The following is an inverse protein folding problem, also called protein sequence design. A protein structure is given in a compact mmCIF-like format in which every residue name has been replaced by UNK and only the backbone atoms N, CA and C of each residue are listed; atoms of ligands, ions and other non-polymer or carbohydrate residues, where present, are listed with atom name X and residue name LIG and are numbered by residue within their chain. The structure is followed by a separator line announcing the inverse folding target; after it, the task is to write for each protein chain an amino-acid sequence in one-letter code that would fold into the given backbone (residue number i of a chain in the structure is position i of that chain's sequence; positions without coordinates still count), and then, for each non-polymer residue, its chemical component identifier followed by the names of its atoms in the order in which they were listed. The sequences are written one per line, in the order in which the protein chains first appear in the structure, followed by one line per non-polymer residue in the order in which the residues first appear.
data_IF_214989202952
#
_entry.id   IF_214989202952
#
_cell.length_a   1.000
_cell.length_b   1.000
_cell.length_c   1.000
_cell.angle_alpha   90.00
_cell.angle_beta   90.00
_cell.angle_gamma   90.00
#
_symmetry.space_group_name_H-M   'P 1'
#
loop_
_entity.id
_entity.type
_entity.pdbx_description
1 polymer ?
#
# COMPACT_ATOMS: atom_id res chain seq x y z
N UNK A 1 1.25 23.23 15.46
CA UNK A 1 1.31 23.18 13.68
C UNK A 1 -0.09 22.45 13.15
N UNK A 2 -0.74 23.93 12.61
CA UNK A 2 -1.78 23.28 11.56
C UNK A 2 -0.90 22.27 10.45
N UNK A 3 -1.57 21.56 10.39
CA UNK A 3 -1.05 20.23 9.36
C UNK A 3 -1.35 21.05 7.91
N UNK A 4 -1.16 20.88 6.94
CA UNK A 4 -1.24 21.13 5.39
C UNK A 4 -3.27 21.49 5.39
N UNK A 5 -3.55 22.60 4.53
CA UNK A 5 -5.23 22.90 5.04
C UNK A 5 -5.19 22.19 3.89
N UNK A 6 -5.81 20.82 3.18
CA UNK A 6 -6.44 19.91 2.20
C UNK A 6 -7.82 20.62 1.92
N UNK A 7 -8.18 21.22 0.84
CA UNK A 7 -9.18 22.08 0.83
C UNK A 7 -10.58 20.71 1.12
N UNK A 8 -11.55 21.35 1.69
CA UNK A 8 -12.94 20.50 1.90
C UNK A 8 -13.49 20.01 0.10
N UNK A 9 -13.78 18.37 0.22
CA UNK A 9 -13.89 17.54 -0.88
C UNK A 9 -13.07 17.48 -1.87
N UNK A 10 -11.52 17.25 -0.92
CA UNK A 10 -10.51 16.68 -1.69
C UNK A 10 -10.66 15.34 -1.29
N UNK A 11 -10.62 14.51 -2.80
CA UNK A 11 -10.60 13.12 -2.59
C UNK A 11 -9.12 12.81 -3.47
N UNK A 12 -8.65 11.65 -2.46
CA UNK A 12 -7.55 10.91 -2.61
C UNK A 12 -7.68 9.89 -4.02
N UNK A 13 -7.57 9.72 -5.21
CA UNK A 13 -7.67 9.70 -5.81
C UNK A 13 -6.51 8.82 -7.19
N UNK A 14 -5.00 8.39 -6.53
CA UNK A 14 -3.64 8.47 -7.48
C UNK A 14 -4.11 7.93 -8.62
N UNK A 15 -3.52 8.07 -9.33
CA UNK A 15 -2.47 6.73 -10.52
C UNK A 15 -1.61 5.88 -10.41
N UNK A 16 -1.47 4.98 -10.93
CA UNK A 16 -0.36 3.95 -10.68
C UNK A 16 0.93 4.67 -10.36
N UNK A 17 1.05 5.63 -11.50
CA UNK A 17 2.57 6.46 -11.32
C UNK A 17 2.33 7.53 -10.33
N UNK A 18 1.46 8.45 -9.88
CA UNK A 18 1.13 8.82 -8.56
C UNK A 18 1.60 8.34 -7.82
N UNK A 19 0.80 7.24 -7.40
CA UNK A 19 1.60 6.38 -5.82
C UNK A 19 3.10 5.66 -6.05
N UNK A 20 3.60 5.51 -7.36
CA UNK A 20 4.86 5.59 -6.91
C UNK A 20 5.87 6.39 -6.62
N UNK A 21 5.41 7.67 -6.94
CA UNK A 21 5.67 9.36 -6.76
C UNK A 21 5.64 9.13 -5.07
N UNK A 22 4.31 8.71 -4.56
CA UNK A 22 4.12 8.73 -3.19
C UNK A 22 5.37 7.74 -2.32
N UNK A 23 5.44 6.55 -2.80
CA UNK A 23 6.44 5.42 -2.48
C UNK A 23 7.65 6.06 -2.40
N UNK A 24 8.22 6.78 -3.09
CA UNK A 24 9.39 7.15 -3.79
C UNK A 24 9.70 8.29 -2.82
N UNK A 25 8.84 9.50 -2.35
CA UNK A 25 8.37 10.66 -1.60
C UNK A 25 8.88 9.88 0.09
N UNK A 26 8.31 9.10 -0.03
CA UNK A 26 8.20 8.15 1.65
C UNK A 26 9.52 7.44 1.98
N UNK A 27 9.93 6.68 1.24
CA UNK A 27 11.44 6.14 1.03
C UNK A 27 12.30 7.30 1.03
N UNK A 28 12.36 8.05 0.50
CA UNK A 28 13.57 9.27 0.45
C UNK A 28 13.18 9.86 1.68
N UNK A 29 12.26 10.27 2.63
CA UNK A 29 11.59 11.01 3.54
C UNK A 29 11.96 12.04 2.93
N UNK A 30 11.29 12.25 1.75
CA UNK A 30 11.03 13.97 1.46
C UNK A 30 9.96 14.09 1.86
N UNK A 31 9.29 15.44 2.28
CA UNK A 31 8.18 15.78 3.20
C UNK A 31 6.78 15.77 2.37
N UNK A 32 6.24 14.76 2.21
CA UNK A 32 5.23 14.12 1.87
C UNK A 32 4.34 15.20 2.80
N UNK A 33 3.28 15.53 2.32
CA UNK A 33 2.05 15.94 3.27
C UNK A 33 1.28 15.14 3.92
N UNK A 34 1.40 14.33 4.96
CA UNK A 34 0.64 13.01 5.75
C UNK A 34 -0.56 12.77 4.99
N UNK A 35 -0.72 12.42 4.14
CA UNK A 35 -1.77 11.81 3.74
C UNK A 35 -1.81 9.93 3.79
N UNK A 36 -1.30 9.72 3.50
CA UNK A 36 -1.27 8.14 3.67
C UNK A 36 -0.70 7.55 5.14
N UNK A 37 -1.62 7.23 5.73
CA UNK A 37 -1.07 6.42 7.44
C UNK A 37 -0.04 5.15 7.03
N UNK A 38 0.49 5.19 8.74
CA UNK A 38 1.11 3.78 8.19
C UNK A 38 0.24 2.65 9.19
N UNK A 39 0.29 1.66 8.62
CA UNK A 39 -0.52 -0.02 9.18
C UNK A 39 0.41 -0.95 9.19
N UNK A 40 -0.16 -1.67 10.18
CA UNK A 40 0.44 -2.97 9.58
C UNK A 40 -0.37 -4.26 8.99
N UNK A 41 -0.35 -3.59 7.87
CA UNK A 41 -2.17 -4.98 7.42
C UNK A 41 -2.06 -6.01 6.79
N UNK A 42 -0.78 -6.57 7.30
CA UNK A 42 -0.53 -8.15 7.40
C UNK A 42 -0.43 -9.13 8.64
N UNK A 43 -1.11 -8.29 10.25
CA UNK A 43 -1.11 -8.89 11.08
C UNK A 43 -2.73 -9.27 11.14
N UNK A 44 -3.28 -8.00 10.96
CA UNK A 44 -4.79 -7.91 10.87
C UNK A 44 -5.71 -8.19 9.30
N UNK A 45 -7.08 -8.99 9.78
CA UNK A 45 -7.56 -9.64 9.09
C UNK A 45 -7.91 -8.06 7.91
N UNK A 46 -8.58 -8.45 6.62
CA UNK A 46 -9.19 -7.17 6.37
C UNK A 46 -10.25 -6.22 6.49
N UNK A 47 -11.09 -7.10 7.65
CA UNK A 47 -12.38 -6.32 7.80
C UNK A 47 -11.77 -5.51 9.31
N UNK A 48 -10.79 -5.94 9.47
CA UNK A 48 -10.17 -4.71 10.87
C UNK A 48 -9.02 -4.20 10.90
N UNK A 49 -8.86 -4.13 9.29
CA UNK A 49 -8.10 -2.76 8.86
C UNK A 49 -8.42 -1.85 9.40
N UNK A 50 -7.26 -0.34 9.95
CA UNK A 50 -7.88 0.52 10.37
C UNK A 50 -8.23 1.35 9.46
N UNK A 51 -9.64 1.49 9.19
CA UNK A 51 -10.35 2.42 8.15
C UNK A 51 -10.50 3.60 8.19
N UNK A 52 -10.70 3.60 9.63
CA UNK A 52 -11.02 5.34 10.32
C UNK A 52 -9.31 6.23 10.00
N UNK A 53 -8.45 5.89 9.94
CA UNK A 53 -7.18 6.14 9.94
C UNK A 53 -6.82 7.15 8.81
N UNK A 54 -7.49 6.88 7.66
CA UNK A 54 -7.37 7.42 6.47
C UNK A 54 -8.64 7.81 6.07
N UNK A 55 -8.29 9.59 6.65
CA UNK A 55 -9.68 10.14 6.23
C UNK A 55 -10.28 10.95 4.45
N UNK A 56 -9.11 10.43 3.94
CA UNK A 56 -10.00 10.46 2.32
C UNK A 56 -9.82 9.25 1.35
N UNK A 57 -10.65 8.52 1.69
CA UNK A 57 -10.88 7.19 1.37
C UNK A 57 -12.16 8.14 0.35
N UNK A 58 -12.18 6.66 -0.89
CA UNK A 58 -12.74 7.09 -1.53
C UNK A 58 -13.36 5.59 -2.04
N UNK A 59 -14.58 5.53 -1.94
CA UNK A 59 -15.25 4.63 -3.26
C UNK A 59 -14.93 2.99 -2.38
N UNK A 60 -14.54 2.95 -1.14
CA UNK A 60 -14.15 1.63 -0.31
C UNK A 60 -12.67 1.66 -0.85
N UNK A 61 -12.01 2.55 -0.99
CA UNK A 61 -10.51 2.49 -1.15
C UNK A 61 -9.61 3.04 -0.41
N UNK A 62 -8.77 2.09 0.26
CA UNK A 62 -7.98 2.81 1.55
C UNK A 62 -6.15 2.65 1.20
N UNK A 63 -5.57 3.64 1.16
CA UNK A 63 -4.24 3.81 1.08
C UNK A 63 -3.38 3.92 2.48
N UNK A 64 -2.31 2.35 2.85
CA UNK A 64 -1.49 2.45 4.13
C UNK A 64 -0.29 2.02 3.16
N UNK A 65 0.63 2.97 4.19
CA UNK A 65 2.04 2.03 4.31
C UNK A 65 2.33 1.07 5.16
N UNK A 66 3.10 -0.14 4.73
CA UNK A 66 3.15 -0.99 5.44
C UNK A 66 4.83 -1.80 5.16
N UNK A 67 5.42 -2.25 6.61
CA UNK A 67 7.01 -2.62 6.23
C UNK A 67 6.05 -4.73 5.60
N UNK A 68 6.63 -5.31 4.47
CA UNK A 68 6.48 -6.42 4.11
C UNK A 68 7.14 -7.25 5.02
N UNK A 69 6.90 -8.32 5.56
CA UNK A 69 6.91 -9.36 6.23
C UNK A 69 7.35 -10.28 5.44
N UNK A 70 8.70 -11.61 5.82
CA UNK A 70 9.12 -12.20 4.97
C UNK A 70 8.67 -12.97 4.44
N UNK A 71 7.29 -13.46 4.97
CA UNK A 71 6.49 -14.53 4.63
C UNK A 71 5.40 -14.25 4.72
N UNK A 72 4.47 -14.19 3.99
CA UNK A 72 2.65 -13.67 3.76
C UNK A 72 2.09 -14.91 5.16
N UNK A 73 1.61 -14.31 6.11
CA UNK A 73 1.41 -14.65 7.26
C UNK A 73 -0.47 -15.14 7.16
N UNK A 74 -0.36 -15.92 7.93
CA UNK A 74 -2.03 -16.29 8.50
C UNK A 74 -2.26 -15.18 8.85
N UNK A 75 -3.49 -14.44 8.63
CA UNK A 75 -4.01 -13.10 8.85
C UNK A 75 -5.31 -13.87 9.61
N UNK A 76 -5.24 -13.49 10.54
CA UNK A 76 -6.72 -13.85 11.33
C UNK A 76 -7.19 -15.48 10.98
N UNK A 77 -7.98 -16.09 10.40
CA UNK A 77 -8.41 -17.32 9.86
C UNK A 77 -8.18 -17.63 8.58
N UNK A 78 -7.52 -16.29 7.65
CA UNK A 78 -6.96 -16.49 6.05
C UNK A 78 -5.78 -16.64 6.01
N UNK A 79 -5.60 -16.32 4.58
CA UNK A 79 -4.18 -15.84 3.95
C UNK A 79 -4.55 -15.22 2.63
N UNK A 80 -3.11 -14.21 2.28
CA UNK A 80 -3.28 -13.59 0.98
C UNK A 80 -2.61 -14.26 0.38
N UNK A 81 -2.96 -14.40 -0.98
CA UNK A 81 -2.47 -15.40 -2.46
C UNK A 81 -2.41 -14.02 -3.43
N UNK A 82 -1.32 -14.44 -4.03
CA UNK A 82 -1.25 -13.42 -5.19
C UNK A 82 -1.96 -13.88 -6.59
N UNK A 83 -2.29 -13.00 -7.27
CA UNK A 83 -3.02 -13.08 -8.42
C UNK A 83 -2.36 -12.49 -9.81
N UNK A 84 -1.50 -11.68 -9.61
CA UNK A 84 -1.55 -11.08 -10.78
C UNK A 84 -0.24 -9.79 -10.36
N UNK A 85 1.13 -9.48 -11.37
CA UNK A 85 1.98 -8.23 -11.16
C UNK A 85 2.24 -8.36 -12.70
N UNK A 86 2.54 -6.55 -12.03
CA UNK A 86 3.02 -5.99 -13.68
C UNK A 86 3.94 -4.63 -13.33
N UNK A 87 4.58 -4.66 -14.65
CA UNK A 87 5.28 -3.83 -14.44
C UNK A 87 5.20 -1.92 -14.72
N UNK A 88 5.18 -1.38 -13.44
CA UNK A 88 4.68 0.74 -13.66
C UNK A 88 5.87 0.79 -14.47
N UNK A 89 5.52 1.33 -16.31
CA UNK A 89 6.79 2.17 -16.49
C UNK A 89 5.98 3.34 -16.43
N UNK A 90 7.41 4.44 -16.01
CA UNK A 90 6.95 5.47 -16.01
C UNK A 90 7.87 6.55 -15.63
N UNK A 91 8.07 8.01 -14.80
CA UNK A 91 9.23 8.37 -14.52
C UNK A 91 10.01 7.84 -13.26
N UNK A 92 8.96 7.46 -12.48
CA UNK A 92 9.47 6.22 -11.61
C UNK A 92 8.53 4.85 -12.07
N UNK A 93 9.67 4.10 -12.11
CA UNK A 93 9.74 2.60 -12.63
C UNK A 93 9.12 1.63 -11.49
N UNK A 94 8.49 0.57 -11.30
CA UNK A 94 8.12 -0.32 -10.19
C UNK A 94 7.52 -1.71 -10.68
N UNK A 95 6.95 -1.84 -9.80
CA UNK A 95 6.21 -3.33 -9.98
C UNK A 95 4.43 -2.69 -8.99
N UNK A 96 3.78 -3.52 -9.70
CA UNK A 96 2.12 -3.60 -9.01
C UNK A 96 2.00 -5.03 -8.87
N UNK A 97 1.46 -5.60 -7.55
CA UNK A 97 1.22 -7.17 -7.45
C UNK A 97 0.20 -7.17 -6.84
N UNK A 98 -0.95 -7.74 -7.09
CA UNK A 98 -2.47 -8.18 -6.83
C UNK A 98 -2.56 -9.51 -5.85
N UNK A 99 -2.91 -9.04 -5.25
CA UNK A 99 -3.64 -10.30 -4.09
C UNK A 99 -4.67 -9.96 -3.33
N UNK A 100 -5.45 -11.17 -3.81
CA UNK A 100 -6.85 -11.83 -2.89
C UNK A 100 -6.32 -12.87 -1.80
N UNK A 101 -7.72 -12.37 -0.91
CA UNK A 101 -7.78 -12.81 0.76
C UNK A 101 -8.44 -13.94 0.16
N UNK A 102 -8.43 -15.33 1.17
CA UNK A 102 -8.84 -16.30 0.92
C UNK A 102 -8.57 -16.64 2.66
N UNK A 103 -10.47 -16.70 3.11
CA UNK A 103 -10.44 -17.33 4.33
C UNK A 103 -11.15 -18.73 3.93
N UNK A 104 -10.40 -19.38 5.44
CA UNK A 104 -10.35 -20.72 5.67
C UNK A 104 -11.88 -21.32 5.56
N UNK A 105 -12.00 -22.64 5.06
CA UNK A 105 -10.80 -23.59 4.40
C UNK A 105 -10.61 -23.29 2.80
N UNK A 106 -10.67 -21.98 2.49
CA UNK A 106 -10.30 -21.55 1.07
C UNK A 106 -11.32 -20.94 0.17
N UNK A 107 -12.23 -20.48 1.16
CA UNK A 107 -12.90 -19.08 0.33
C UNK A 107 -12.24 -18.09 -0.08
N UNK A 108 -12.63 -17.87 -1.24
CA UNK A 108 -12.02 -16.87 -2.09
C UNK A 108 -13.16 -15.37 -1.57
N UNK A 109 -12.27 -13.85 -1.12
CA UNK A 109 -13.62 -13.49 -0.26
C UNK A 109 -13.83 -11.85 -1.54
N UNK A 110 -14.03 -10.96 -1.19
CA UNK A 110 -13.99 -9.98 -2.05
C UNK A 110 -13.41 -8.62 -1.90
N UNK A 111 -12.08 -9.52 -0.56
CA UNK A 111 -10.81 -8.31 -0.41
C UNK A 111 -9.97 -8.12 -1.28
N UNK A 112 -9.39 -7.47 -2.28
CA UNK A 112 -8.12 -7.65 -2.86
C UNK A 112 -7.17 -6.10 -1.99
N UNK A 113 -5.64 -6.74 -2.35
CA UNK A 113 -4.62 -5.68 -2.31
C UNK A 113 -4.12 -5.73 -3.55
N UNK A 114 -3.56 -4.24 -3.45
CA UNK A 114 -2.26 -3.94 -4.62
C UNK A 114 -1.06 -3.55 -3.79
N UNK A 115 -0.33 -4.27 -3.89
CA UNK A 115 1.06 -4.03 -3.48
C UNK A 115 1.95 -3.23 -4.50
N UNK A 116 2.58 -2.44 -4.39
CA UNK A 116 3.43 -1.36 -4.72
C UNK A 116 4.97 -1.96 -4.30
N UNK A 117 6.23 -1.70 -5.43
CA UNK A 117 7.67 -1.28 -5.53
C UNK A 117 8.04 -0.55 -5.88
N UNK A 118 9.23 0.21 -5.61
CA UNK A 118 9.94 0.80 -6.85
C UNK A 118 10.91 -0.31 -7.59
N UNK A 119 10.95 -0.16 -8.30
CA UNK A 119 12.07 -0.69 -9.16
C UNK A 119 13.70 -0.42 -8.64
N UNK A 120 14.35 -1.64 -8.56
CA UNK A 120 15.75 -1.28 -7.85
C UNK A 120 16.60 0.28 -7.95
N UNK A 121 16.95 -0.65 -9.91
CA UNK A 121 17.51 0.92 -10.56
C UNK A 121 16.94 2.09 -9.89
N UNK A 122 15.92 2.32 -9.55
CA UNK A 122 15.79 3.70 -8.49
C UNK A 122 16.18 4.39 -7.27
N UNK A 123 16.81 3.05 -6.56
CA UNK A 123 17.05 2.84 -5.35
C UNK A 123 18.61 2.81 -5.68
N UNK A 124 19.30 2.46 -6.81
CA UNK A 124 20.67 1.61 -6.57
C UNK A 124 21.86 3.02 -7.06
N UNK A 125 21.30 3.84 -6.46
CA UNK A 125 22.33 5.24 -6.16
C UNK A 125 22.35 5.99 -4.48
N UNK A 126 20.94 5.01 -3.81
CA UNK A 126 20.69 5.29 -2.35
C UNK A 126 21.51 4.67 -1.59
N UNK A 127 22.14 5.39 -0.54
CA UNK A 127 22.12 4.39 0.90
C UNK A 127 21.09 4.12 1.13
N UNK A 128 20.21 3.36 1.06
CA UNK A 128 18.97 3.08 1.89
C UNK A 128 19.54 1.99 3.00
N UNK A 129 19.01 2.33 4.50
CA UNK A 129 19.84 1.56 5.97
C UNK A 129 18.66 0.31 5.61
N UNK A 130 18.78 -0.43 6.27
CA UNK A 130 18.45 -1.75 6.13
C UNK A 130 16.29 -1.93 7.24
N UNK A 131 16.33 -0.49 7.66
CA UNK A 131 15.16 -0.63 8.00
C UNK A 131 14.10 0.51 6.73
N UNK A 132 15.07 1.49 6.09
CA UNK A 132 14.20 1.40 4.86
C UNK A 132 14.60 0.42 3.42
N UNK A 133 15.51 -0.18 3.41
CA UNK A 133 15.24 -1.38 2.30
C UNK A 133 14.26 -2.55 2.64
N UNK A 134 13.38 -2.58 4.30
CA UNK A 134 12.63 -3.31 4.95
C UNK A 134 11.38 -2.64 4.94
N UNK A 135 11.22 -1.37 5.20
CA UNK A 135 10.39 -0.62 4.41
C UNK A 135 9.91 -0.04 3.15
N UNK A 136 9.68 -0.74 2.49
CA UNK A 136 9.37 -0.66 1.07
C UNK A 136 8.29 -1.38 1.37
N UNK A 137 7.41 -0.51 1.06
CA UNK A 137 6.07 0.04 1.96
C UNK A 137 5.34 -0.87 0.61
N UNK A 138 4.79 -1.47 0.75
CA UNK A 138 3.27 -2.27 -0.32
C UNK A 138 2.06 -1.35 0.24
N UNK A 139 1.86 -0.63 -1.06
CA UNK A 139 0.48 0.01 -0.93
C UNK A 139 -0.60 -1.17 -0.75
N UNK A 140 -1.47 -0.85 0.41
CA UNK A 140 -3.32 -1.34 0.17
C UNK A 140 -4.01 -0.92 -1.03
N UNK A 141 -4.59 -1.49 -1.51
CA UNK A 141 -5.74 -1.15 -2.46
C UNK A 141 -6.60 -2.26 -1.89
N UNK A 142 -7.32 -1.76 -1.00
CA UNK A 142 -8.81 -3.17 -0.13
C UNK A 142 -9.94 -2.08 -1.09
N UNK A 143 -10.07 -2.99 -1.84
CA UNK A 143 -11.91 -2.45 -2.56
C UNK A 143 -12.47 -3.87 -2.10
N UNK A 144 -13.39 -3.29 -1.69
CA UNK A 144 -14.95 -4.08 -1.46
C UNK A 144 -15.69 -4.09 -2.36
N UNK A 145 -15.41 -5.10 -3.98
CA UNK A 145 -16.62 -5.36 -4.68
C UNK A 145 -18.09 -5.52 -3.68
N UNK A 146 -19.36 -4.22 -3.94
CA UNK A 146 -20.32 -4.96 -3.58
C UNK A 146 -21.09 -5.36 -4.86
#
# INVERSE_FOLDING_TARGET
MAGPSIPYGYRFDPNDEELMGYLKKKIFNENTHDVIPEANIYDVKPDDLPFDSFRYAVESIWYFYTIKPNSLPMTGDGYWSPIAEVDIRGQVKGFKKELVYYQHPRQMTCWYMHEYRLHPDILAGVALDAHQKAEVISFLISSRFT
#
